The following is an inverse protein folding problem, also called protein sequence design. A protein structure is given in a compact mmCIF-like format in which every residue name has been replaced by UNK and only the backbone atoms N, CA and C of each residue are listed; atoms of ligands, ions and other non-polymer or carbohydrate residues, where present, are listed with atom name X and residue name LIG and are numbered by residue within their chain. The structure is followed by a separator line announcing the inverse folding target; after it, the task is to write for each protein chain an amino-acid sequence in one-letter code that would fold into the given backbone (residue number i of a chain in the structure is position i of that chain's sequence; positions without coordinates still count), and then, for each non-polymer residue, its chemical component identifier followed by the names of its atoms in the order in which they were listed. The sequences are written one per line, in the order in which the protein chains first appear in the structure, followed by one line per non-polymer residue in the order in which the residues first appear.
data_IF_701027667519
#
_entry.id   IF_701027667519
#
_cell.length_a   1.000
_cell.length_b   1.000
_cell.length_c   1.000
_cell.angle_alpha   90.00
_cell.angle_beta   90.00
_cell.angle_gamma   90.00
#
_symmetry.space_group_name_H-M   'P 1'
#
loop_
_entity.id
_entity.type
_entity.pdbx_description
1 polymer ?
#
# COMPACT_ATOMS: atom_id res chain seq x y z
N UNK A 1 -49.85 62.33 29.78
CA UNK A 1 -50.11 62.16 30.92
C UNK A 1 -49.06 61.18 32.25
N UNK A 2 -48.84 61.17 32.28
CA UNK A 2 -48.83 61.09 34.06
C UNK A 2 -48.60 60.10 34.68
N UNK A 3 -47.62 59.62 35.42
CA UNK A 3 -46.90 60.00 36.91
C UNK A 3 -46.39 59.33 37.44
N UNK A 4 -45.12 59.18 37.65
CA UNK A 4 -44.88 59.04 39.52
C UNK A 4 -44.62 57.75 40.32
N UNK A 5 -43.31 57.26 40.26
CA UNK A 5 -42.61 57.83 41.54
C UNK A 5 -42.90 57.52 42.87
N UNK A 6 -42.03 56.46 43.74
CA UNK A 6 -41.80 56.90 44.71
C UNK A 6 -40.94 55.32 45.48
N UNK A 7 -40.04 55.48 45.45
CA UNK A 7 -39.16 55.45 46.77
C UNK A 7 -39.80 55.07 48.28
N UNK A 8 -39.08 54.00 48.47
CA UNK A 8 -38.22 54.13 50.51
C UNK A 8 -37.33 53.51 50.51
N UNK A 9 -37.23 53.95 51.69
CA UNK A 9 -35.22 52.96 52.09
C UNK A 9 -35.66 52.66 52.94
N UNK A 10 -34.57 51.71 53.47
CA UNK A 10 -33.71 51.21 54.56
C UNK A 10 -33.93 49.88 55.18
N UNK A 11 -33.32 49.38 56.25
CA UNK A 11 -32.03 49.58 56.87
C UNK A 11 -31.11 48.25 57.19
N UNK A 12 -29.83 49.04 57.29
CA UNK A 12 -28.84 47.90 57.66
C UNK A 12 -28.75 46.87 59.05
N UNK A 13 -28.63 45.54 58.43
CA UNK A 13 -27.20 45.16 59.59
C UNK A 13 -26.71 43.64 59.67
N UNK A 14 -26.09 43.73 59.69
CA UNK A 14 -24.52 42.97 60.19
C UNK A 14 -23.61 41.57 59.61
N UNK A 15 -22.37 41.86 59.20
CA UNK A 15 -21.33 40.60 59.42
C UNK A 15 -21.78 39.62 59.98
N UNK A 16 -21.01 38.66 59.00
CA UNK A 16 -20.97 37.23 59.22
C UNK A 16 -19.59 37.17 58.33
N UNK A 17 -18.32 37.40 58.83
CA UNK A 17 -17.13 36.78 58.13
C UNK A 17 -16.86 35.05 58.19
N UNK A 18 -17.34 34.82 56.81
CA UNK A 18 -17.03 33.22 56.56
C UNK A 18 -15.94 33.25 55.53
N UNK A 19 -14.38 33.08 56.28
CA UNK A 19 -13.37 32.58 55.63
C UNK A 19 -13.34 31.45 54.60
N UNK A 20 -13.90 31.59 53.15
CA UNK A 20 -13.99 30.56 52.26
C UNK A 20 -12.56 30.51 51.65
N UNK A 21 -11.59 29.11 52.25
CA UNK A 21 -10.04 29.35 51.89
C UNK A 21 -10.81 29.09 49.78
N UNK A 22 -9.44 30.32 49.20
CA UNK A 22 -9.94 29.83 48.02
C UNK A 22 -8.65 28.54 47.46
N UNK A 23 -9.02 27.80 47.19
CA UNK A 23 -8.28 26.27 46.91
C UNK A 23 -8.06 26.87 45.64
N UNK A 24 -7.00 27.32 45.13
CA UNK A 24 -5.82 27.31 44.02
C UNK A 24 -6.21 26.15 43.08
N UNK A 25 -7.26 26.06 42.43
CA UNK A 25 -6.55 25.04 41.68
C UNK A 25 -5.61 25.23 40.75
N UNK A 26 -4.66 25.07 40.65
CA UNK A 26 -3.52 24.53 39.94
C UNK A 26 -3.99 23.64 38.06
N UNK A 27 -3.99 24.91 37.26
CA UNK A 27 -4.61 25.03 35.84
C UNK A 27 -3.39 24.14 35.49
N UNK A 28 -3.67 22.69 35.51
CA UNK A 28 -2.46 21.98 34.43
C UNK A 28 -2.59 22.45 33.07
N UNK A 29 -1.87 22.97 32.60
CA UNK A 29 -1.20 24.07 31.33
C UNK A 29 -1.56 22.53 30.51
N UNK A 30 -2.34 22.31 29.85
CA UNK A 30 -2.44 21.84 28.30
C UNK A 30 -1.70 22.48 27.46
N UNK A 31 -0.24 21.72 27.26
CA UNK A 31 -0.05 22.09 26.06
C UNK A 31 -0.81 22.15 24.84
N UNK A 32 -0.82 22.85 23.95
CA UNK A 32 -1.24 23.00 22.92
C UNK A 32 -0.75 22.27 22.13
N UNK A 33 -1.48 20.96 21.25
CA UNK A 33 -0.51 20.45 20.96
C UNK A 33 -0.76 20.77 19.04
N UNK A 34 0.40 20.86 18.40
CA UNK A 34 0.89 22.20 17.41
C UNK A 34 1.03 21.08 16.25
N UNK A 35 -0.17 21.32 15.25
CA UNK A 35 -0.08 20.68 13.96
C UNK A 35 1.55 21.81 13.30
N UNK A 36 1.94 20.66 12.08
CA UNK A 36 3.04 21.50 11.41
C UNK A 36 2.57 21.95 10.45
N UNK A 37 2.68 23.10 9.39
CA UNK A 37 2.30 23.74 8.26
C UNK A 37 1.95 22.64 7.27
N UNK A 38 2.15 21.78 7.16
CA UNK A 38 1.49 20.29 6.27
C UNK A 38 0.35 19.91 6.85
N UNK A 39 0.72 19.80 7.95
CA UNK A 39 -1.18 19.08 8.96
C UNK A 39 -0.52 18.08 9.61
N UNK A 40 0.98 18.07 9.49
CA UNK A 40 1.67 16.39 11.11
C UNK A 40 1.35 16.88 12.65
N UNK A 41 1.18 15.71 12.89
CA UNK A 41 1.14 15.48 14.13
C UNK A 41 2.84 16.61 14.71
N UNK A 42 3.07 17.36 16.19
CA UNK A 42 4.26 17.67 16.74
C UNK A 42 4.29 16.81 17.23
N UNK A 43 5.54 16.31 17.60
CA UNK A 43 5.30 15.06 18.57
C UNK A 43 7.13 15.35 19.11
N UNK A 44 7.25 14.76 20.08
CA UNK A 44 8.89 14.46 20.76
C UNK A 44 8.97 13.08 21.79
N UNK A 45 9.75 12.56 21.36
CA UNK A 45 10.66 11.57 21.39
C UNK A 45 10.45 11.07 22.77
N UNK A 46 9.89 10.05 23.81
CA UNK A 46 8.97 10.02 24.59
C UNK A 46 8.02 10.32 25.01
N UNK A 47 7.43 11.18 24.79
CA UNK A 47 6.01 11.59 24.85
C UNK A 47 4.77 10.59 24.39
N UNK A 48 4.46 10.50 25.49
CA UNK A 48 3.04 9.43 25.39
C UNK A 48 1.74 10.15 24.60
N UNK A 49 1.57 9.56 23.33
CA UNK A 49 0.57 9.86 22.75
C UNK A 49 -0.88 8.73 23.33
N UNK A 50 -2.38 9.40 23.40
CA UNK A 50 -3.16 8.70 24.05
C UNK A 50 -2.79 7.88 25.58
N UNK A 51 -2.06 8.36 26.56
CA UNK A 51 -1.49 8.22 27.94
C UNK A 51 -1.25 6.76 27.50
N UNK A 52 -0.95 6.20 26.56
CA UNK A 52 -0.53 4.84 26.15
C UNK A 52 1.28 4.19 25.53
N UNK A 53 1.05 5.20 24.45
CA UNK A 53 2.02 5.08 23.51
C UNK A 53 2.95 5.68 23.44
N UNK A 54 4.00 5.23 24.01
CA UNK A 54 5.24 6.14 24.42
C UNK A 54 6.20 6.02 22.73
N UNK A 55 6.50 7.45 22.42
CA UNK A 55 7.11 7.57 21.02
C UNK A 55 8.73 7.20 21.22
N UNK A 56 9.18 6.32 20.40
CA UNK A 56 10.38 5.97 20.43
C UNK A 56 11.33 6.43 19.31
N UNK A 57 10.90 6.05 18.43
CA UNK A 57 11.32 6.94 16.66
C UNK A 57 10.09 7.26 15.56
N UNK A 58 10.96 7.85 14.52
CA UNK A 58 10.23 8.00 13.68
C UNK A 58 10.48 6.71 12.51
N UNK A 59 9.32 5.75 12.21
CA UNK A 59 9.72 4.77 11.18
C UNK A 59 9.59 5.60 9.91
N UNK A 60 8.29 5.95 9.26
CA UNK A 60 8.75 6.89 8.06
C UNK A 60 7.49 8.16 7.58
N UNK A 61 7.70 8.67 6.73
CA UNK A 61 6.59 9.83 6.26
C UNK A 61 6.17 9.72 5.19
N UNK A 62 4.78 9.98 4.94
CA UNK A 62 4.21 9.93 3.39
C UNK A 62 2.91 11.03 3.18
N UNK A 63 2.39 11.35 2.04
CA UNK A 63 1.92 11.69 1.70
C UNK A 63 0.60 12.28 2.43
N UNK A 64 0.22 11.02 3.41
CA UNK A 64 -1.09 10.51 4.58
C UNK A 64 -0.98 11.25 5.79
N UNK A 65 0.45 11.02 6.45
CA UNK A 65 1.19 10.82 7.39
C UNK A 65 2.17 10.53 7.93
N UNK A 66 2.99 10.43 9.25
CA UNK A 66 4.00 9.61 9.74
C UNK A 66 3.20 8.57 10.45
N UNK A 67 4.55 7.52 10.13
CA UNK A 67 4.43 6.06 10.65
C UNK A 67 5.22 6.27 12.26
N UNK A 68 5.30 5.84 13.42
CA UNK A 68 6.29 6.35 14.61
C UNK A 68 6.23 5.01 15.14
N UNK A 69 7.49 4.67 15.24
CA UNK A 69 7.88 3.36 16.50
C UNK A 69 7.38 3.82 17.97
N UNK A 70 6.40 3.00 18.38
CA UNK A 70 5.98 3.60 20.21
C UNK A 70 6.54 2.37 20.49
N UNK A 71 6.24 2.45 21.92
CA UNK A 71 6.19 1.44 22.48
C UNK A 71 4.69 1.50 23.74
N UNK A 72 4.09 0.01 23.48
CA UNK A 72 2.84 0.52 23.99
C UNK A 72 3.19 0.01 25.57
N UNK A 73 2.59 0.74 26.59
CA UNK A 73 2.69 0.29 27.99
C UNK A 73 2.18 -0.24 28.63
N UNK A 74 0.99 -0.76 28.19
CA UNK A 74 0.09 -1.95 28.24
C UNK A 74 0.43 -3.16 27.88
N UNK A 75 1.43 -3.34 26.65
CA UNK A 75 1.78 -4.53 26.31
C UNK A 75 3.01 -4.48 26.47
N UNK A 76 3.81 -3.88 26.45
CA UNK A 76 5.05 -3.74 26.49
C UNK A 76 5.94 -3.57 25.39
N UNK A 77 4.97 -4.00 24.22
CA UNK A 77 5.93 -4.03 23.33
C UNK A 77 5.51 -2.97 22.06
N UNK A 78 6.95 -2.92 21.11
CA UNK A 78 6.93 -2.01 20.46
C UNK A 78 5.86 -1.91 18.87
N UNK A 79 5.20 -1.00 18.58
CA UNK A 79 4.20 -0.93 17.80
C UNK A 79 4.68 0.04 17.06
N UNK A 80 3.89 0.13 15.42
CA UNK A 80 3.98 1.06 14.61
C UNK A 80 2.56 1.78 14.95
N UNK A 81 2.64 2.95 15.03
CA UNK A 81 1.70 3.97 15.06
C UNK A 81 1.50 4.62 14.14
N UNK A 82 0.34 4.85 12.58
CA UNK A 82 0.62 5.48 12.13
C UNK A 82 -0.29 6.32 12.15
N UNK A 83 0.17 7.99 12.00
CA UNK A 83 -0.60 8.98 12.59
C UNK A 83 -1.11 10.16 11.58
N UNK A 84 -2.44 10.07 10.83
CA UNK A 84 -2.82 10.79 10.13
C UNK A 84 -2.73 12.12 10.16
N UNK A 85 -2.27 13.31 9.03
CA UNK A 85 -2.62 14.56 8.72
C UNK A 85 -3.97 14.97 9.59
N UNK A 86 -4.03 15.76 10.13
CA UNK A 86 -5.25 16.77 10.19
C UNK A 86 -5.96 17.77 9.00
N UNK A 87 -6.13 16.74 8.48
CA UNK A 87 -6.81 17.36 6.89
C UNK A 87 -8.04 16.33 7.02
N UNK A 88 -8.83 17.18 6.32
CA UNK A 88 -10.35 16.44 6.21
C UNK A 88 -10.31 15.28 5.19
N UNK A 89 -9.56 15.56 4.05
CA UNK A 89 -9.72 14.28 3.09
C UNK A 89 -8.78 12.70 3.82
N UNK A 90 -7.95 13.53 4.92
CA UNK A 90 -6.92 12.23 5.07
C UNK A 90 -7.56 11.65 5.74
N UNK A 91 -8.47 12.16 6.76
CA UNK A 91 -9.26 11.75 7.80
C UNK A 91 -10.46 10.64 7.23
N UNK A 92 -11.04 11.33 6.00
CA UNK A 92 -11.61 10.38 5.53
C UNK A 92 -11.50 9.64 4.81
N UNK A 93 -10.50 9.57 4.32
CA UNK A 93 -9.52 8.02 3.68
C UNK A 93 -9.12 7.34 5.08
N UNK A 94 -8.58 7.47 6.01
CA UNK A 94 -8.20 6.87 6.91
C UNK A 94 -9.53 6.07 7.70
N UNK A 95 -10.61 6.87 7.61
CA UNK A 95 -12.12 6.34 7.85
C UNK A 95 -12.16 4.51 7.01
N UNK A 96 -12.35 5.49 5.85
CA UNK A 96 -12.64 3.73 4.73
C UNK A 96 -11.43 2.99 5.11
N UNK A 97 -10.13 2.64 5.22
CA UNK A 97 -9.25 2.16 5.26
C UNK A 97 -8.99 0.94 6.96
N UNK A 98 -9.75 2.05 7.58
CA UNK A 98 -10.12 1.45 9.30
C UNK A 98 -11.16 0.33 9.36
N UNK A 99 -12.22 0.80 8.31
CA UNK A 99 -12.89 -0.13 7.56
C UNK A 99 -12.87 -1.12 7.46
N UNK A 100 -12.14 -1.16 6.24
CA UNK A 100 -11.43 -2.31 5.17
C UNK A 100 -10.95 -3.53 6.10
N UNK A 101 -9.96 -2.67 7.18
CA UNK A 101 -9.30 -3.48 8.21
C UNK A 101 -9.72 -4.55 9.15
N UNK A 102 -10.87 -3.47 9.79
CA UNK A 102 -11.72 -3.85 10.76
C UNK A 102 -12.92 -5.20 9.97
N UNK A 103 -13.52 -4.94 8.63
CA UNK A 103 -14.02 -6.20 7.67
C UNK A 103 -13.08 -7.70 7.17
N UNK A 104 -11.56 -7.05 7.57
CA UNK A 104 -10.14 -8.09 7.09
C UNK A 104 -10.46 -8.97 8.26
N UNK A 105 -10.16 -8.34 9.13
CA UNK A 105 -9.92 -8.74 10.92
C UNK A 105 -11.31 -10.42 11.29
N UNK A 106 -12.50 -10.01 10.25
CA UNK A 106 -13.43 -10.20 10.55
C UNK A 106 -13.57 -11.80 9.94
N UNK A 107 -13.36 -11.63 8.76
CA UNK A 107 -12.43 -12.49 7.78
C UNK A 107 -11.71 -13.72 8.04
N UNK A 108 -10.58 -13.50 8.53
CA UNK A 108 -9.20 -13.87 9.32
C UNK A 108 -8.78 -14.46 10.21
N UNK A 109 -10.15 -14.97 10.99
CA UNK A 109 -9.68 -15.43 12.94
C UNK A 109 -8.20 -15.68 13.26
N UNK A 110 -8.10 -16.89 12.20
CA UNK A 110 -6.34 -17.43 12.09
C UNK A 110 -5.55 -16.60 11.61
N UNK A 111 -5.56 -15.46 11.22
CA UNK A 111 -4.10 -14.52 10.94
C UNK A 111 -3.26 -15.41 9.99
N UNK A 112 -4.33 -15.68 8.91
CA UNK A 112 -2.98 -16.84 7.81
C UNK A 112 -2.99 -16.02 6.97
N UNK A 113 -3.94 -14.70 6.65
CA UNK A 113 -4.09 -14.37 4.81
C UNK A 113 -2.41 -13.37 4.63
N UNK A 114 -2.36 -13.10 5.44
CA UNK A 114 -0.75 -12.59 5.05
C UNK A 114 -0.95 -11.16 5.19
N UNK A 115 -2.07 -10.53 5.21
CA UNK A 115 -2.81 -8.97 5.41
C UNK A 115 -2.44 -8.29 6.58
N UNK A 116 -1.72 -7.24 6.77
CA UNK A 116 -1.34 -6.62 8.06
C UNK A 116 -2.90 -6.36 8.91
N UNK A 117 -2.78 -6.21 10.10
CA UNK A 117 -3.80 -6.57 11.22
C UNK A 117 -3.30 -5.19 12.01
N UNK A 118 -4.48 -4.63 12.02
CA UNK A 118 -5.34 -3.21 12.36
C UNK A 118 -5.45 -3.74 14.20
N UNK A 119 -4.54 -3.57 15.19
CA UNK A 119 -4.60 -3.99 16.32
C UNK A 119 -5.66 -2.92 17.42
N UNK A 120 -5.25 -1.56 17.13
CA UNK A 120 -6.41 -0.47 17.55
C UNK A 120 -6.09 0.94 16.97
N UNK A 121 -7.19 1.70 16.74
CA UNK A 121 -6.95 2.75 16.52
C UNK A 121 -8.01 4.01 17.52
N UNK A 122 -7.37 5.10 17.07
CA UNK A 122 -8.39 6.25 17.85
C UNK A 122 -8.31 7.57 17.24
N UNK A 123 -8.70 8.67 17.81
CA UNK A 123 -8.58 9.83 17.45
C UNK A 123 -7.51 10.72 18.58
N UNK A 124 -6.77 11.15 17.88
CA UNK A 124 -5.78 12.49 19.03
C UNK A 124 -5.53 13.77 18.56
N UNK A 125 -6.56 14.35 19.03
CA UNK A 125 -6.27 15.82 18.60
C UNK A 125 -6.56 16.33 17.43
N UNK A 126 -7.85 15.51 16.39
CA UNK A 126 -7.88 15.42 15.40
C UNK A 126 -6.81 14.69 14.48
N UNK A 127 -6.23 14.00 14.80
CA UNK A 127 -5.25 13.17 13.73
C UNK A 127 -5.61 11.82 14.04
N UNK A 128 -6.47 10.69 12.83
CA UNK A 128 -6.69 9.92 12.77
C UNK A 128 -5.70 8.82 13.30
N UNK A 129 -5.34 7.95 14.54
CA UNK A 129 -4.15 7.42 14.02
C UNK A 129 -4.42 5.41 14.32
N UNK A 130 -3.49 4.96 13.88
CA UNK A 130 -4.01 3.67 13.63
C UNK A 130 -2.70 2.83 14.08
N UNK A 131 -2.75 1.68 15.01
CA UNK A 131 -1.73 0.81 15.71
C UNK A 131 -1.53 -0.37 14.69
N UNK A 132 -0.58 -0.68 14.73
CA UNK A 132 0.09 -2.43 13.88
C UNK A 132 1.31 -2.76 14.59
N UNK A 133 0.91 -4.08 14.29
CA UNK A 133 2.60 -4.86 14.52
C UNK A 133 3.68 -3.97 13.76
N UNK A 134 5.11 -4.22 13.92
CA UNK A 134 6.42 -3.31 13.95
C UNK A 134 6.57 -4.47 12.51
N UNK A 135 6.47 -4.10 11.37
CA UNK A 135 7.51 -5.07 10.42
C UNK A 135 8.65 -4.72 10.27
N UNK A 136 9.44 -5.55 9.06
CA UNK A 136 10.66 -4.89 8.54
C UNK A 136 10.53 -4.17 7.08
N UNK A 137 11.71 -4.21 6.48
CA UNK A 137 11.57 -2.80 5.39
C UNK A 137 10.34 -3.24 4.29
N UNK A 138 9.95 -2.54 3.81
CA UNK A 138 9.54 -3.06 2.61
C UNK A 138 10.14 -3.09 1.65
N UNK A 139 9.50 -4.07 0.42
CA UNK A 139 10.42 -5.03 -0.44
C UNK A 139 11.21 -4.20 -1.40
N UNK A 140 10.67 -2.86 -1.68
CA UNK A 140 11.02 -1.56 -2.65
C UNK A 140 12.78 -1.56 -1.87
N UNK A 141 12.33 -0.71 -0.45
CA UNK A 141 13.50 -0.08 0.31
C UNK A 141 14.80 -1.51 0.57
N UNK A 142 14.10 -2.28 0.89
CA UNK A 142 15.45 -3.53 0.80
C UNK A 142 15.90 -3.25 -0.59
N UNK A 143 15.48 -3.75 -1.95
CA UNK A 143 16.47 -3.42 -3.05
C UNK A 143 16.99 -2.28 -3.14
N UNK A 144 16.60 -0.91 -2.93
CA UNK A 144 17.11 0.45 -3.23
C UNK A 144 18.28 -0.33 -2.08
N UNK A 145 18.28 -0.27 -0.94
CA UNK A 145 19.56 -0.02 0.15
C UNK A 145 20.14 -1.46 -0.49
N UNK A 146 20.02 -2.61 -1.55
CA UNK A 146 21.01 -3.39 -1.53
C UNK A 146 21.57 -3.08 -3.18
N UNK A 147 21.07 -1.34 -3.27
CA UNK A 147 21.73 -0.73 -4.40
C UNK A 147 21.22 -1.85 -5.94
N UNK A 148 19.51 -1.88 -5.74
CA UNK A 148 18.60 -2.70 -7.16
C UNK A 148 19.20 -4.03 -7.53
N UNK A 149 20.24 -4.39 -6.64
CA UNK A 149 20.77 -6.32 -6.83
C UNK A 149 19.21 -6.97 -6.82
N UNK A 150 18.91 -7.56 -7.94
CA UNK A 150 17.88 -8.44 -8.10
C UNK A 150 17.62 -9.58 -6.62
N UNK A 151 16.61 -9.54 -6.41
CA UNK A 151 16.08 -10.74 -5.91
C UNK A 151 16.74 -11.94 -6.14
N UNK A 152 17.03 -12.82 -4.79
CA UNK A 152 17.33 -14.90 -5.30
C UNK A 152 15.99 -15.01 -5.90
N UNK A 153 16.08 -16.30 -6.87
CA UNK A 153 14.86 -16.76 -7.44
C UNK A 153 14.00 -17.27 -6.58
N UNK A 154 14.44 -17.89 -5.55
CA UNK A 154 13.79 -18.51 -4.18
C UNK A 154 13.21 -17.74 -3.53
N UNK A 155 13.48 -16.13 -3.05
CA UNK A 155 13.37 -15.03 -2.53
C UNK A 155 12.22 -14.08 -3.17
N UNK A 156 12.10 -14.48 -5.15
CA UNK A 156 11.16 -13.96 -5.58
C UNK A 156 9.76 -14.60 -5.64
N UNK A 157 10.40 -15.88 -5.48
CA UNK A 157 9.40 -17.57 -4.90
C UNK A 157 8.32 -17.25 -4.00
N UNK A 158 9.05 -16.86 -3.10
CA UNK A 158 8.50 -16.55 -1.52
C UNK A 158 7.78 -15.51 -1.75
N UNK A 159 8.36 -14.54 -1.53
CA UNK A 159 7.64 -13.41 -1.89
C UNK A 159 6.14 -13.08 -2.88
N UNK A 160 6.51 -13.88 -4.24
CA UNK A 160 5.36 -13.50 -4.79
C UNK A 160 4.23 -14.74 -4.38
N UNK A 161 4.64 -15.91 -3.84
CA UNK A 161 3.62 -16.72 -3.43
C UNK A 161 2.94 -16.37 -2.17
N UNK A 162 3.04 -15.09 -1.59
CA UNK A 162 2.98 -14.76 -0.68
C UNK A 162 2.11 -13.61 -0.69
N UNK A 163 2.28 -12.47 -1.49
CA UNK A 163 1.61 -11.90 -2.37
C UNK A 163 0.24 -12.77 -2.68
N UNK A 164 0.70 -13.48 -3.51
CA UNK A 164 -0.97 -13.98 -4.32
C UNK A 164 -2.12 -14.78 -3.13
N UNK A 165 -0.63 -15.51 -2.28
CA UNK A 165 -2.37 -15.22 -1.30
C UNK A 165 -2.79 -15.05 -0.62
N UNK A 166 -2.32 -13.52 0.20
CA UNK A 166 -2.61 -12.33 0.60
C UNK A 166 -3.47 -11.85 -0.11
N UNK A 167 -3.58 -11.67 -1.51
CA UNK A 167 -4.34 -10.86 -2.87
C UNK A 167 -5.46 -11.70 -3.12
N UNK A 168 -5.43 -12.99 -2.97
CA UNK A 168 -6.34 -14.13 -3.44
C UNK A 168 -7.57 -13.99 -2.02
N UNK A 169 -6.98 -14.05 -1.28
CA UNK A 169 -7.93 -13.61 0.11
C UNK A 169 -8.49 -12.44 -0.15
N UNK A 170 -8.18 -11.52 -0.38
CA UNK A 170 -9.15 -10.27 -0.86
C UNK A 170 -9.78 -10.43 -1.96
N UNK A 171 -9.76 -10.98 -3.19
CA UNK A 171 -10.53 -11.61 -3.82
C UNK A 171 -11.91 -12.66 -3.72
N UNK A 172 -11.07 -13.17 -2.96
CA UNK A 172 -12.32 -14.28 -2.08
C UNK A 172 -13.30 -13.62 -1.69
N UNK A 173 -12.94 -12.64 -0.91
CA UNK A 173 -13.67 -11.39 -0.14
C UNK A 173 -14.29 -10.39 -1.05
N UNK A 174 -14.11 -10.56 -1.94
CA UNK A 174 -15.13 -9.53 -2.87
C UNK A 174 -13.78 -7.98 -2.88
N UNK A 175 -12.86 -7.65 -2.79
CA UNK A 175 -11.92 -6.68 -2.45
C UNK A 175 -11.15 -6.66 -3.48
N UNK A 176 -11.04 -5.71 -3.75
CA UNK A 176 -9.28 -5.42 -4.66
C UNK A 176 -8.47 -4.74 -3.52
N UNK A 177 -6.93 -5.23 -4.30
CA UNK A 177 -6.43 -4.17 -3.38
C UNK A 177 -6.37 -2.28 -4.43
N UNK A 178 -5.94 -2.66 -5.41
CA UNK A 178 -6.14 -1.23 -6.23
C UNK A 178 -4.85 -0.41 -6.22
N UNK A 179 -3.64 -0.83 -5.23
CA UNK A 179 -2.52 -0.12 -4.91
C UNK A 179 -1.66 -0.82 -4.81
N UNK A 180 -0.89 -2.22 -5.32
CA UNK A 180 -0.10 -2.87 -5.39
C UNK A 180 1.04 -2.73 -5.91
N UNK A 181 2.15 -2.27 -4.89
CA UNK A 181 3.44 -1.70 -5.12
C UNK A 181 4.45 -2.25 -4.04
N UNK A 182 5.92 -2.77 -4.94
CA UNK A 182 6.57 -3.01 -3.67
C UNK A 182 6.63 -2.35 -2.58
N UNK A 183 6.31 -0.76 -2.36
CA UNK A 183 6.18 -0.37 -1.47
C UNK A 183 5.63 -0.76 -0.30
N UNK A 184 4.12 -1.33 -0.60
CA UNK A 184 3.44 -2.07 0.25
C UNK A 184 3.31 -3.33 1.10
N UNK A 185 4.22 -3.75 -0.30
CA UNK A 185 4.70 -5.47 0.91
C UNK A 185 5.82 -5.35 1.81
N UNK A 186 5.95 -5.00 3.06
CA UNK A 186 6.58 -5.25 3.95
C UNK A 186 7.11 -6.66 4.55
N UNK A 187 7.96 -6.83 4.71
CA UNK A 187 8.94 -7.87 5.40
C UNK A 187 8.25 -8.51 6.30
N UNK A 188 8.50 -9.56 6.69
CA UNK A 188 7.48 -9.85 8.22
C UNK A 188 9.08 -9.78 8.92
N UNK A 189 10.23 -10.20 9.01
CA UNK A 189 11.50 -9.48 9.10
C UNK A 189 12.47 -9.65 8.02
N UNK A 190 13.05 -8.38 7.77
CA UNK A 190 14.03 -7.40 7.10
C UNK A 190 15.58 -7.98 7.63
N UNK A 191 15.74 -9.01 8.47
CA UNK A 191 17.57 -9.36 8.84
C UNK A 191 17.99 -10.11 8.00
N UNK A 192 19.26 -9.92 7.11
CA UNK A 192 19.81 -10.56 6.28
C UNK A 192 21.38 -10.57 6.75
N UNK A 193 21.76 -11.72 6.04
CA UNK A 193 23.28 -11.87 5.52
C UNK A 193 24.18 -11.01 4.67
N UNK A 194 25.16 -10.97 4.32
CA UNK A 194 26.44 -10.44 3.73
C UNK A 194 26.81 -11.41 2.80
N UNK A 195 26.33 -11.66 1.17
CA UNK A 195 26.75 -12.52 0.52
C UNK A 195 27.62 -12.47 -1.02
N UNK A 196 28.49 -12.27 -0.78
CA UNK A 196 29.55 -11.75 -2.34
C UNK A 196 28.77 -9.90 -2.07
N UNK A 197 28.90 -9.67 -1.19
CA UNK A 197 28.83 -8.29 -1.31
C UNK A 197 27.19 -7.77 -1.40
N UNK A 198 26.23 -8.66 -1.37
CA UNK A 198 24.71 -8.15 -1.54
C UNK A 198 24.21 -8.80 -0.38
N UNK A 199 23.48 -8.26 0.23
CA UNK A 199 22.15 -8.54 1.23
C UNK A 199 21.50 -9.51 0.97
N UNK A 200 21.30 -10.65 1.72
CA UNK A 200 20.39 -11.73 1.20
C UNK A 200 19.49 -11.90 2.74
N UNK A 201 18.12 -11.50 2.11
CA UNK A 201 17.46 -12.01 3.19
C UNK A 201 17.31 -13.50 4.18
N UNK A 202 17.18 -13.56 5.21
CA UNK A 202 17.07 -14.55 5.99
C UNK A 202 15.90 -15.76 5.70
N UNK A 203 14.48 -14.34 6.02
CA UNK A 203 13.17 -15.27 5.87
C UNK A 203 12.73 -14.23 4.68
N UNK A 204 12.35 -14.26 3.26
CA UNK A 204 11.66 -13.20 2.37
C UNK A 204 9.95 -13.66 2.60
N UNK A 205 9.34 -13.68 3.95
CA UNK A 205 8.23 -13.92 3.87
C UNK A 205 7.92 -12.35 3.99
N UNK A 206 6.58 -11.99 3.79
CA UNK A 206 6.40 -10.82 3.59
C UNK A 206 4.84 -10.62 4.19
N UNK A 207 4.52 -9.70 4.46
CA UNK A 207 2.65 -8.76 4.05
C UNK A 207 2.24 -7.66 3.54
N UNK A 208 0.92 -7.95 3.29
CA UNK A 208 0.59 -6.87 3.11
C UNK A 208 -0.16 -5.93 3.48
N UNK A 209 0.30 -4.58 2.93
CA UNK A 209 -0.30 -3.36 3.41
C UNK A 209 -1.19 -2.54 2.99
N UNK A 210 -1.44 -1.18 3.53
CA UNK A 210 -1.78 0.10 2.96
C UNK A 210 -3.52 -0.45 2.23
N UNK A 211 -4.28 -0.45 2.96
CA UNK A 211 -5.86 -0.69 2.66
C UNK A 211 -6.57 0.31 1.89
N UNK A 212 -5.87 1.43 2.14
CA UNK A 212 -6.60 3.09 2.07
C UNK A 212 -7.40 3.51 0.67
N UNK A 213 -6.71 2.42 -0.82
CA UNK A 213 -7.00 2.37 -1.63
C UNK A 213 -8.06 1.32 -2.22
N UNK A 214 -8.36 0.53 -1.28
CA UNK A 214 -8.97 -1.09 -1.52
C UNK A 214 -10.78 -0.91 -1.57
N UNK A 215 -11.26 -1.34 -2.67
CA UNK A 215 -12.49 -1.26 -3.10
C UNK A 215 -13.38 -2.32 -3.05
N UNK A 216 -14.32 -2.84 -2.49
CA UNK A 216 -15.17 -3.74 -2.18
C UNK A 216 -16.14 -3.64 -3.96
N UNK A 217 -16.40 -5.16 -4.50
CA UNK A 217 -16.78 -5.52 -5.65
C UNK A 217 -18.51 -4.58 -5.90
N UNK A 218 -19.17 -4.01 -4.83
CA UNK A 218 -20.33 -3.25 -4.72
C UNK A 218 -20.25 -1.86 -4.52
N UNK A 219 -19.04 -1.24 -4.23
CA UNK A 219 -18.45 0.27 -4.05
C UNK A 219 -18.34 0.77 -5.13
N UNK A 220 -18.28 2.16 -5.18
CA UNK A 220 -17.81 3.20 -6.16
C UNK A 220 -16.58 2.85 -6.87
N UNK A 221 -16.37 2.86 -8.12
CA UNK A 221 -14.91 2.14 -8.71
C UNK A 221 -14.44 3.63 -8.84
N UNK A 222 -13.18 3.78 -8.99
CA UNK A 222 -12.60 5.47 -9.32
C UNK A 222 -12.45 5.20 -10.68
N UNK A 223 -12.38 5.66 -11.66
CA UNK A 223 -11.72 5.52 -13.30
C UNK A 223 -10.38 5.23 -13.25
N UNK A 224 -9.63 6.25 -12.59
CA UNK A 224 -8.14 5.73 -12.33
C UNK A 224 -8.02 5.68 -11.06
N UNK A 225 -7.25 3.94 -11.15
CA UNK A 225 -6.84 3.16 -9.89
C UNK A 225 -5.09 2.92 -9.98
N UNK A 226 -4.36 2.58 -9.02
CA UNK A 226 -3.22 2.02 -9.07
C UNK A 226 -1.99 3.11 -9.27
N UNK A 227 -0.89 2.76 -8.83
CA UNK A 227 0.41 3.17 -9.07
C UNK A 227 0.66 2.87 -10.40
N UNK A 228 1.19 4.47 -11.15
CA UNK A 228 1.18 4.25 -12.35
C UNK A 228 2.03 3.19 -12.90
N UNK A 229 3.73 2.71 -12.54
CA UNK A 229 4.16 1.83 -13.10
C UNK A 229 3.35 0.06 -13.20
N UNK A 230 2.92 -0.06 -12.17
CA UNK A 230 1.83 -1.14 -11.77
C UNK A 230 0.17 -1.44 -12.46
N UNK A 231 0.01 0.21 -13.11
CA UNK A 231 -1.42 0.25 -14.01
C UNK A 231 -1.65 -1.09 -14.84
N UNK A 232 -2.94 -1.74 -14.66
CA UNK A 232 -3.72 -2.47 -15.30
C UNK A 232 -3.57 -1.41 -16.92
N UNK A 233 -3.79 -2.46 -18.18
CA UNK A 233 -3.78 -1.46 -19.63
C UNK A 233 -5.65 -1.51 -19.51
N UNK A 234 -6.45 -2.25 -18.91
CA UNK A 234 -7.67 -2.00 -19.07
C UNK A 234 -7.92 -0.29 -18.15
N UNK A 235 -7.39 -0.38 -16.80
CA UNK A 235 -7.33 0.93 -15.94
C UNK A 235 -7.06 2.51 -17.22
N UNK A 236 -6.15 1.90 -18.02
CA UNK A 236 -5.31 3.57 -18.91
C UNK A 236 -6.07 3.68 -19.37
N UNK A 237 -7.27 2.69 -20.44
CA UNK A 237 -8.36 2.89 -21.45
C UNK A 237 -9.74 3.03 -21.07
N UNK A 238 -9.81 2.86 -19.83
CA UNK A 238 -11.01 3.68 -19.18
C UNK A 238 -12.06 2.26 -19.41
N UNK A 239 -11.65 1.30 -19.78
CA UNK A 239 -12.84 -0.31 -19.82
C UNK A 239 -13.77 -0.73 -18.92
N UNK A 240 -13.03 -0.10 -17.71
CA UNK A 240 -13.87 -0.44 -16.16
C UNK A 240 -12.55 -0.86 -15.46
N UNK A 241 -12.71 -1.31 -14.50
CA UNK A 241 -11.60 -2.51 -14.04
C UNK A 241 -12.01 -3.75 -12.41
N UNK A 242 -11.95 -4.58 -12.37
CA UNK A 242 -12.27 -5.19 -11.44
C UNK A 242 -10.84 -5.96 -10.47
N UNK A 243 -10.83 -7.27 -9.72
CA UNK A 243 -9.78 -7.84 -9.56
C UNK A 243 -8.46 -8.29 -10.08
N UNK A 244 -9.06 -8.79 -11.80
CA UNK A 244 -7.90 -8.66 -12.26
C UNK A 244 -6.79 -7.60 -12.48
N UNK A 245 -6.93 -6.34 -11.88
CA UNK A 245 -6.18 -4.95 -12.03
C UNK A 245 -5.01 -5.34 -11.21
N UNK A 246 -5.15 -6.36 -10.09
CA UNK A 246 -4.19 -6.48 -8.87
C UNK A 246 -3.02 -7.44 -9.48
N UNK A 247 -3.76 -8.28 -10.12
CA UNK A 247 -2.64 -9.44 -10.62
C UNK A 247 -1.83 -9.18 -11.94
N UNK A 248 -2.07 -7.93 -12.47
CA UNK A 248 -1.58 -7.51 -13.42
C UNK A 248 0.01 -6.73 -12.48
N UNK A 249 -0.62 -6.08 -11.46
CA UNK A 249 0.17 -5.08 -10.50
C UNK A 249 1.17 -6.40 -9.55
N UNK A 250 0.79 -7.55 -9.80
CA UNK A 250 1.75 -8.57 -8.94
C UNK A 250 2.52 -9.14 -10.20
N UNK A 251 2.21 -9.49 -11.30
CA UNK A 251 3.53 -9.97 -12.59
C UNK A 251 4.15 -8.67 -12.97
N UNK A 252 4.14 -6.94 -12.75
CA UNK A 252 4.86 -6.19 -12.68
C UNK A 252 5.97 -6.11 -11.36
N UNK A 253 5.49 -6.56 -10.52
CA UNK A 253 6.49 -6.97 -9.07
C UNK A 253 7.39 -7.44 -9.22
N UNK A 254 6.84 -8.81 -9.84
CA UNK A 254 7.69 -9.92 -10.26
C UNK A 254 8.77 -9.98 -10.92
N UNK A 255 8.19 -9.51 -11.93
CA UNK A 255 9.51 -9.03 -12.72
C UNK A 255 10.57 -7.92 -12.27
N UNK A 256 9.54 -6.81 -11.91
CA UNK A 256 10.96 -5.81 -11.26
C UNK A 256 11.82 -6.89 -10.12
N UNK A 257 10.93 -7.78 -8.71
CA UNK A 257 11.97 -8.21 -8.03
C UNK A 257 13.22 -9.26 -8.63
N UNK A 258 12.89 -9.75 -9.70
CA UNK A 258 13.61 -10.58 -10.61
C UNK A 258 14.76 -9.66 -11.39
N UNK A 259 14.61 -8.65 -11.85
CA UNK A 259 15.56 -7.70 -12.43
C UNK A 259 15.69 -6.69 -11.77
N UNK A 260 15.90 -6.46 -10.90
CA UNK A 260 15.95 -4.80 -10.52
C UNK A 260 15.40 -3.70 -10.61
N UNK A 261 14.72 -3.88 -12.04
CA UNK A 261 14.11 -2.67 -12.72
C UNK A 261 12.76 -3.13 -12.85
N UNK A 262 12.30 -1.66 -12.36
CA UNK A 262 10.60 -1.19 -13.11
C UNK A 262 10.41 -1.60 -14.37
N UNK A 263 9.33 -2.55 -14.52
CA UNK A 263 8.93 -2.79 -15.98
C UNK A 263 8.24 -1.75 -16.94
N UNK A 264 7.43 -0.92 -16.42
CA UNK A 264 6.69 0.11 -17.31
C UNK A 264 7.68 1.38 -16.34
N UNK A 265 8.55 1.91 -16.65
CA UNK A 265 8.83 3.55 -16.28
C UNK A 265 8.58 4.26 -16.67
N UNK A 266 7.55 4.93 -16.69
CA UNK A 266 6.84 5.78 -17.77
C UNK A 266 5.88 6.94 -16.46
N UNK A 267 5.65 8.25 -17.44
CA UNK A 267 5.26 9.30 -17.02
C UNK A 267 3.70 9.41 -17.01
N UNK A 268 3.24 8.84 -18.42
CA UNK A 268 2.85 9.51 -19.67
C UNK A 268 1.78 7.75 -19.93
N UNK A 269 0.42 7.84 -20.28
CA UNK A 269 -0.29 7.08 -20.74
C UNK A 269 0.01 6.19 -21.86
N UNK A 270 0.14 6.88 -22.99
CA UNK A 270 0.21 6.56 -24.47
C UNK A 270 1.91 6.05 -24.27
N UNK A 271 2.99 6.51 -23.75
CA UNK A 271 4.09 6.06 -23.69
C UNK A 271 4.10 4.54 -22.60
N UNK A 272 3.19 4.25 -21.89
CA UNK A 272 3.08 2.97 -20.81
C UNK A 272 2.41 2.53 -22.44
N UNK A 273 1.50 2.51 -22.46
CA UNK A 273 0.84 1.38 -23.59
C UNK A 273 2.08 1.18 -24.49
N UNK A 274 2.91 2.31 -25.06
CA UNK A 274 3.98 1.61 -26.33
C UNK A 274 4.85 0.84 -25.63
N UNK A 275 5.28 0.84 -24.27
CA UNK A 275 5.97 -0.06 -23.27
C UNK A 275 5.31 -1.18 -23.54
N UNK A 276 3.56 -1.42 -22.91
CA UNK A 276 3.39 -2.73 -23.23
C UNK A 276 3.18 -3.32 -24.24
N UNK A 277 3.15 -2.73 -25.70
CA UNK A 277 3.21 -3.38 -27.17
C UNK A 277 4.30 -3.55 -27.37
N UNK A 278 5.53 -2.99 -26.80
CA UNK A 278 7.07 -3.30 -27.03
C UNK A 278 7.21 -4.57 -26.21
N UNK A 279 7.02 -5.25 -25.25
CA UNK A 279 7.44 -5.94 -24.04
C UNK A 279 6.33 -6.85 -24.10
N UNK A 280 4.88 -6.90 -24.72
CA UNK A 280 3.87 -7.93 -24.64
C UNK A 280 3.44 -8.16 -25.97
N UNK A 281 3.93 -7.44 -26.95
CA UNK A 281 2.80 -7.56 -28.38
C UNK A 281 1.78 -6.55 -28.42
N UNK A 282 1.12 -6.73 -29.96
CA UNK A 282 0.01 -5.70 -29.67
C UNK A 282 -1.18 -5.79 -29.10
N UNK A 283 -2.01 -4.74 -28.70
CA UNK A 283 -3.47 -4.48 -28.29
C UNK A 283 -4.19 -5.39 -29.12
N UNK A 284 -5.04 -5.90 -27.80
CA UNK A 284 -6.24 -6.52 -28.86
C UNK A 284 -7.24 -5.83 -29.36
N UNK A 285 -7.66 -6.03 -30.72
CA UNK A 285 -8.46 -4.81 -31.31
C UNK A 285 -9.62 -4.37 -30.88
N UNK A 286 -9.98 -5.94 -29.89
CA UNK A 286 -11.04 -5.60 -29.42
C UNK A 286 -10.83 -4.53 -27.99
N UNK A 287 -9.98 -4.66 -27.36
CA UNK A 287 -9.77 -3.24 -26.51
C UNK A 287 -9.70 -2.19 -27.16
N UNK A 288 -8.57 -2.26 -27.92
CA UNK A 288 -8.90 -0.56 -28.77
C UNK A 288 -9.61 -0.40 -29.52
N UNK A 289 -10.76 -0.74 -29.95
CA UNK A 289 -12.09 -0.48 -30.74
C UNK A 289 -12.89 -0.20 -29.11
N UNK A 290 -13.16 -0.51 -28.16
CA UNK A 290 -14.22 0.00 -26.76
C UNK A 290 -13.33 1.04 -26.22
N UNK A 291 -12.24 1.16 -25.87
CA UNK A 291 -11.68 2.82 -25.23
C UNK A 291 -12.31 3.62 -25.94
N UNK A 292 -12.56 4.98 -25.11
CA UNK A 292 -13.41 5.80 -25.28
C UNK A 292 -11.93 6.90 -25.37
N UNK A 293 -10.45 6.29 -24.75
CA UNK A 293 -9.58 7.30 -24.92
C UNK A 293 -9.37 7.62 -26.47
N UNK A 294 -8.67 8.74 -26.68
CA UNK A 294 -7.74 8.90 -27.50
C UNK A 294 -6.52 8.59 -27.98
N UNK A 295 -5.94 6.98 -27.17
CA UNK A 295 -4.83 6.52 -27.76
C UNK A 295 -4.79 5.63 -28.66
N UNK A 296 -5.50 5.52 -29.34
CA UNK A 296 -5.98 4.80 -30.35
C UNK A 296 -6.56 5.18 -31.54
N UNK A 297 -6.18 4.68 -33.13
CA UNK A 297 -6.38 5.00 -34.47
C UNK A 297 -6.59 4.39 -35.01
N UNK A 298 -7.68 3.90 -35.62
CA UNK A 298 -8.11 2.55 -36.63
C UNK A 298 -7.16 1.14 -35.80
N UNK A 299 -7.69 1.05 -34.34
CA UNK A 299 -7.15 0.09 -33.77
C UNK A 299 -5.82 0.36 -33.58
N UNK A 300 -4.83 0.65 -33.93
CA UNK A 300 -3.82 0.93 -33.90
C UNK A 300 -2.83 2.35 -32.72
N UNK A 301 -2.55 2.05 -32.06
CA UNK A 301 -1.79 3.01 -30.87
C UNK A 301 -0.91 4.19 -31.44
N UNK A 302 -1.65 5.28 -31.27
CA UNK A 302 -0.90 6.77 -31.73
C UNK A 302 0.23 6.97 -31.32
N UNK A 303 1.65 6.10 -31.69
CA UNK A 303 2.73 6.24 -31.15
C UNK A 303 3.48 6.77 -32.03
N UNK A 304 4.84 7.49 -32.24
CA UNK A 304 5.69 8.02 -33.13
C UNK A 304 7.12 6.79 -32.89
N UNK A 305 7.31 5.60 -32.86
CA UNK A 305 8.71 5.15 -32.80
C UNK A 305 9.76 6.36 -33.10
N UNK A 306 9.84 6.89 -33.92
CA UNK A 306 10.86 7.69 -34.70
C UNK A 306 11.26 8.87 -33.74
N UNK A 307 10.36 9.01 -32.74
CA UNK A 307 10.10 10.23 -31.62
C UNK A 307 11.41 9.98 -30.75
N UNK A 308 11.79 10.98 -29.97
CA UNK A 308 12.53 10.87 -29.10
C UNK A 308 12.18 9.93 -27.76
N UNK A 309 11.14 9.54 -27.30
CA UNK A 309 10.17 8.19 -26.65
C UNK A 309 10.15 7.05 -26.85
N UNK A 310 9.52 7.24 -28.55
CA UNK A 310 9.83 5.99 -29.58
C UNK A 310 11.41 5.60 -29.28
N UNK A 311 11.94 5.98 -29.35
CA UNK A 311 13.75 5.22 -29.17
C UNK A 311 13.88 5.02 -28.11
N UNK A 312 13.55 5.59 -27.02
CA UNK A 312 13.37 5.38 -25.62
C UNK A 312 12.78 3.98 -25.15
N UNK A 313 11.67 3.68 -25.86
CA UNK A 313 11.01 2.52 -25.50
C UNK A 313 11.87 1.07 -26.40
N UNK A 314 11.96 1.50 -27.45
CA UNK A 314 12.77 0.64 -28.28
C UNK A 314 14.29 0.39 -27.67
N UNK A 315 14.81 0.97 -26.96
CA UNK A 315 16.26 0.62 -26.49
C UNK A 315 15.97 0.27 -25.48
N UNK A 316 15.04 0.76 -24.02
CA UNK A 316 15.15 0.17 -23.27
C UNK A 316 13.76 -1.17 -22.64
N UNK A 317 13.12 -0.71 -23.54
CA UNK A 317 11.95 -2.09 -23.51
C UNK A 317 12.32 -3.57 -24.49
N UNK A 318 12.50 -4.64 -23.84
CA UNK A 318 12.74 -5.70 -25.05
C UNK A 318 11.28 -6.81 -25.01
N UNK A 319 11.26 -7.61 -26.01
CA UNK A 319 9.85 -8.66 -25.52
C UNK A 319 10.30 -9.36 -24.28
N UNK A 320 9.18 -9.93 -23.45
CA UNK A 320 9.14 -10.88 -22.43
C UNK A 320 9.81 -12.05 -23.06
N UNK A 321 9.50 -12.49 -24.25
CA UNK A 321 9.86 -13.55 -24.84
C UNK A 321 11.39 -13.91 -25.13
N UNK A 322 12.24 -12.38 -25.46
CA UNK A 322 13.43 -12.87 -25.26
C UNK A 322 14.25 -13.30 -23.76
N UNK A 323 13.66 -13.35 -23.13
CA UNK A 323 14.38 -13.28 -21.71
C UNK A 323 14.34 -14.61 -21.97
N UNK A 324 13.64 -15.92 -22.27
CA UNK A 324 12.98 -17.15 -22.14
C UNK A 324 13.76 -17.55 -23.22
N UNK A 325 14.40 -17.10 -24.34
CA UNK A 325 14.81 -17.63 -25.20
C UNK A 325 16.19 -18.11 -25.18
N UNK A 326 16.59 -17.02 -24.25
CA UNK A 326 18.24 -17.15 -23.97
C UNK A 326 18.58 -17.99 -22.44
N UNK A 327 17.40 -18.61 -22.42
CA UNK A 327 17.29 -19.65 -20.65
C UNK A 327 17.43 -21.05 -21.13
N UNK A 328 18.55 -21.86 -20.99
CA UNK A 328 18.20 -23.18 -20.91
C UNK A 328 17.32 -23.93 -20.50
N UNK A 329 16.50 -24.89 -21.14
CA UNK A 329 15.67 -25.88 -20.94
C UNK A 329 15.93 -26.37 -19.89
N UNK A 330 16.47 -27.11 -19.33
CA UNK A 330 17.29 -28.01 -18.09
C UNK A 330 17.31 -27.61 -17.19
N UNK A 331 19.03 -26.15 -17.18
CA UNK A 331 19.13 -26.23 -16.21
C UNK A 331 18.47 -24.18 -16.16
N UNK A 332 17.76 -23.88 -16.49
CA UNK A 332 16.70 -22.48 -16.06
C UNK A 332 15.42 -22.53 -16.32
N UNK A 333 15.00 -24.25 -15.40
CA UNK A 333 13.61 -24.45 -15.32
C UNK A 333 12.62 -23.61 -14.75
N UNK A 334 13.46 -22.88 -13.68
CA UNK A 334 12.61 -22.10 -12.49
C UNK A 334 12.21 -20.84 -12.78
N UNK A 335 13.48 -20.55 -13.94
CA UNK A 335 13.21 -18.76 -14.96
C UNK A 335 12.10 -19.22 -15.91
N UNK A 336 12.46 -19.73 -16.15
CA UNK A 336 11.29 -19.81 -17.80
C UNK A 336 9.71 -20.78 -16.93
N UNK A 337 9.45 -20.89 -15.96
CA UNK A 337 8.41 -21.16 -15.16
C UNK A 337 8.05 -19.51 -14.39
N UNK A 338 8.70 -19.10 -14.17
CA UNK A 338 8.77 -17.78 -13.58
C UNK A 338 7.98 -16.51 -14.63
N UNK A 339 8.77 -16.83 -15.66
CA UNK A 339 8.55 -15.95 -16.95
C UNK A 339 6.92 -16.45 -17.52
N UNK A 340 6.90 -17.54 -17.43
CA UNK A 340 5.37 -18.14 -18.19
C UNK A 340 4.52 -17.74 -17.43
N UNK A 341 4.73 -17.83 -15.41
CA UNK A 341 3.76 -16.92 -14.97
C UNK A 341 3.57 -15.31 -15.00
N UNK A 342 4.34 -14.55 -14.85
CA UNK A 342 4.85 -13.41 -15.13
C UNK A 342 3.69 -12.90 -16.91
N UNK A 343 3.87 -13.71 -17.37
CA UNK A 343 3.22 -13.77 -19.14
C UNK A 343 1.37 -13.88 -18.86
N UNK A 344 1.54 -14.72 -17.98
CA UNK A 344 -0.13 -15.28 -18.08
C UNK A 344 -0.61 -13.89 -17.19
N UNK A 345 -0.31 -13.54 -15.79
CA UNK A 345 -0.25 -12.12 -15.67
C UNK A 345 -1.01 -11.59 -15.96
N UNK A 346 0.09 -10.82 -17.03
CA UNK A 346 0.35 -10.04 -18.07
C UNK A 346 -0.60 -9.89 -19.15
N UNK A 347 -1.60 -10.30 -18.88
CA UNK A 347 -1.97 -10.85 -20.39
C UNK A 347 -3.27 -9.64 -20.14
N UNK A 348 -3.39 -8.94 -21.72
CA UNK A 348 -4.35 -7.87 -21.48
C UNK A 348 -5.23 -7.73 -21.48
N UNK A 349 -6.59 -8.67 -22.00
CA UNK A 349 -7.82 -8.83 -21.28
C UNK A 349 -8.22 -9.46 -20.19
N UNK A 350 -8.52 -9.07 -19.15
CA UNK A 350 -8.40 -8.85 -18.21
C UNK A 350 -9.39 -10.40 -17.81
N UNK A 351 -10.36 -10.70 -18.40
CA UNK A 351 -11.25 -11.69 -18.74
C UNK A 351 -10.31 -13.22 -19.00
N UNK A 352 -9.55 -13.00 -19.59
CA UNK A 352 -8.59 -14.05 -20.13
C UNK A 352 -6.55 -14.00 -18.98
N UNK A 353 -6.79 -13.21 -18.23
CA UNK A 353 -5.98 -13.04 -17.38
C UNK A 353 -5.70 -14.15 -16.16
N UNK A 354 -4.66 -14.72 -15.84
CA UNK A 354 -4.73 -16.03 -14.49
C UNK A 354 -5.45 -15.51 -13.59
N UNK A 355 -6.43 -16.27 -12.96
CA UNK A 355 -7.00 -15.58 -11.44
C UNK A 355 -5.56 -15.92 -10.41
N UNK A 356 -5.43 -15.45 -8.88
CA UNK A 356 -5.13 -15.69 -8.70
C UNK A 356 -4.82 -16.81 -7.89
N UNK A 357 -6.24 -17.77 -7.67
CA UNK A 357 -6.43 -18.88 -7.76
C UNK A 357 -5.29 -19.83 -8.36
N UNK A 358 -5.82 -20.07 -9.74
CA UNK A 358 -5.06 -20.71 -10.66
C UNK A 358 -3.53 -20.46 -10.65
N UNK A 359 -3.33 -18.87 -10.10
CA UNK A 359 -1.22 -19.11 -10.26
C UNK A 359 -0.67 -19.73 -9.11
N UNK A 360 -1.62 -19.47 -7.75
CA UNK A 360 -1.05 -20.23 -6.75
C UNK A 360 -0.76 -21.71 -7.16
N UNK A 361 -1.25 -22.43 -7.91
CA UNK A 361 -1.02 -24.07 -8.92
C UNK A 361 -0.47 -23.63 -9.66
N UNK A 362 0.34 -22.80 -10.07
CA UNK A 362 1.46 -22.58 -11.16
C UNK A 362 2.66 -23.60 -10.73
N UNK A 363 3.35 -24.36 -11.69
CA UNK A 363 4.52 -24.55 -11.53
C UNK A 363 5.78 -24.01 -10.94
N UNK A 364 5.42 -22.79 -10.98
CA UNK A 364 6.61 -22.28 -10.09
C UNK A 364 6.44 -21.53 -8.88
N UNK A 365 5.01 -22.30 -8.22
CA UNK A 365 5.36 -22.38 -6.56
C UNK A 365 5.09 -23.73 -6.19
N UNK A 366 6.07 -24.65 -7.15
CA UNK A 366 5.58 -25.94 -6.78
C UNK A 366 6.76 -26.99 -5.35
N UNK A 367 7.60 -26.03 -4.91
CA UNK A 367 8.57 -26.06 -4.02
C UNK A 367 7.81 -25.54 -3.55
N UNK A 368 7.57 -24.68 -3.23
CA UNK A 368 6.94 -24.46 -1.55
C UNK A 368 5.72 -24.52 -1.09
N UNK A 369 4.40 -24.99 -2.30
CA UNK A 369 3.65 -26.00 -1.90
C UNK A 369 4.00 -27.51 -1.00
N UNK A 370 5.35 -27.90 -1.70
CA UNK A 370 5.71 -28.90 -0.84
C UNK A 370 6.43 -29.31 0.34
N UNK A 371 6.53 -27.80 0.57
CA UNK A 371 7.20 -27.45 2.05
C UNK A 371 6.28 -27.13 2.45
N UNK A 372 4.65 -26.42 2.46
CA UNK A 372 3.71 -26.61 3.38
C UNK A 372 2.96 -27.59 3.84
N UNK A 373 3.34 -28.56 2.79
CA UNK A 373 2.98 -29.92 2.68
C UNK A 373 3.70 -30.98 3.83
N UNK A 374 4.68 -31.00 4.01
CA UNK A 374 5.39 -31.56 4.96
C UNK A 374 5.55 -31.39 6.54
N UNK A 375 4.63 -30.00 6.38
CA UNK A 375 4.53 -29.61 8.03
C UNK A 375 3.15 -29.44 8.45
#
# INVERSE_FOLDING_TARGET
MDDKASKFKSSASSKARSRRREISVMSVTGSVIANDNDGHLVYKIGELIQDRYQVESLLGEGTFGKVLKVKDTLSSKPIALKIIKNIKKYREAAKLEINVLSKLSGFDPGDKSGCIKMLDYFDYHGHTCIAFDILGQSVFDFLRDNCYNPYSLEAVRKISYNMCQSVNFLHMNHLTHTDLKPENVLFKDSSYVIEDNQRRLVDPSVMLIDFGSATFDHEHHSKVVSTRHYRAPEVILELGWSQPCDVWSIGCIMYELATGVTLFQTHENREHLAMMERILGQFPVKMASQTTTRHFQNERLKWDERSSKGRYVRRHCKPINLYIEKLDKDTDKDWIQMFDLIKKMLTYESDLRITLKESLEHPFFSKIRHENNIL
#
